data_IF_776682116666
#
_entry.id   IF_776682116666
#
_cell.length_a   1.000
_cell.length_b   1.000
_cell.length_c   1.000
_cell.angle_alpha   90.00
_cell.angle_beta   90.00
_cell.angle_gamma   90.00
#
_symmetry.space_group_name_H-M   'P 1'
#
loop_
_entity.id
_entity.type
_entity.pdbx_description
1 polymer ?
#
# COMPACT_ATOMS: atom_id res chain seq x y z
N UNK A 1 -0.38 -15.60 14.20
CA UNK A 1 0.34 -14.99 12.93
C UNK A 1 1.35 -15.48 13.24
N UNK A 2 2.07 -16.81 13.06
CA UNK A 2 3.36 -16.82 13.00
C UNK A 2 3.66 -17.34 11.03
N UNK A 3 2.82 -17.06 10.55
CA UNK A 3 2.58 -17.79 8.96
C UNK A 3 3.79 -16.75 7.91
N UNK A 4 3.72 -15.62 8.13
CA UNK A 4 4.09 -14.45 7.20
C UNK A 4 5.63 -14.67 7.11
N UNK A 5 6.11 -14.27 8.15
CA UNK A 5 7.59 -14.25 8.37
C UNK A 5 7.96 -15.48 7.79
N UNK A 6 7.27 -16.79 8.36
CA UNK A 6 7.88 -17.75 8.00
C UNK A 6 7.81 -18.62 6.04
N UNK A 7 6.81 -17.66 5.19
CA UNK A 7 6.66 -17.92 4.36
C UNK A 7 7.24 -16.91 3.69
N UNK A 8 8.15 -15.77 4.74
CA UNK A 8 8.87 -15.13 3.55
C UNK A 8 10.29 -15.60 3.80
N UNK A 9 10.45 -16.22 4.91
CA UNK A 9 11.83 -16.80 5.10
C UNK A 9 11.91 -18.21 4.07
N UNK A 10 10.63 -18.77 4.29
CA UNK A 10 11.07 -20.28 2.92
C UNK A 10 11.40 -19.68 1.73
N UNK A 11 10.56 -18.48 0.81
CA UNK A 11 11.15 -17.68 -0.29
C UNK A 11 12.04 -17.25 -0.55
N UNK A 12 13.14 -16.59 0.73
CA UNK A 12 14.19 -16.43 0.76
C UNK A 12 15.13 -17.23 0.73
N UNK A 13 14.88 -18.17 1.29
CA UNK A 13 15.97 -19.64 0.87
C UNK A 13 15.32 -20.02 -0.47
N UNK A 14 14.40 -20.31 -0.85
CA UNK A 14 13.82 -20.96 -2.80
C UNK A 14 14.67 -19.72 -3.23
N UNK A 15 14.47 -18.69 -3.38
CA UNK A 15 15.05 -16.98 -4.14
C UNK A 15 16.72 -17.76 -4.17
N UNK A 16 17.41 -17.84 -3.24
CA UNK A 16 18.72 -17.77 -2.77
C UNK A 16 19.18 -18.94 -3.47
N UNK A 17 18.40 -20.30 -3.39
CA UNK A 17 18.46 -21.57 -4.31
C UNK A 17 18.29 -21.58 -5.54
N UNK A 18 17.34 -20.96 -6.13
CA UNK A 18 16.61 -20.42 -7.24
C UNK A 18 17.95 -19.86 -7.88
N UNK A 19 18.27 -18.58 -7.48
CA UNK A 19 19.23 -17.71 -8.45
C UNK A 19 20.34 -18.11 -8.46
N UNK A 20 21.00 -19.24 -7.02
CA UNK A 20 22.32 -19.91 -7.30
C UNK A 20 22.46 -20.89 -8.56
N UNK A 21 21.11 -21.71 -8.34
CA UNK A 21 20.88 -22.60 -9.63
C UNK A 21 21.31 -21.78 -10.90
N UNK A 22 20.76 -20.97 -11.14
CA UNK A 22 20.71 -20.44 -12.48
C UNK A 22 21.64 -18.94 -12.51
N UNK A 23 22.54 -18.89 -11.50
CA UNK A 23 23.17 -17.57 -11.16
C UNK A 23 24.06 -16.92 -12.99
N UNK A 24 23.93 -17.95 -13.91
CA UNK A 24 24.75 -17.13 -15.14
C UNK A 24 23.65 -16.89 -15.81
N UNK A 25 22.22 -16.63 -15.56
CA UNK A 25 21.12 -16.25 -16.65
C UNK A 25 21.16 -14.75 -15.88
N UNK A 26 20.07 -13.98 -16.81
CA UNK A 26 19.37 -12.89 -16.56
C UNK A 26 19.33 -13.11 -15.34
N UNK A 27 18.83 -11.28 -14.17
CA UNK A 27 18.02 -11.18 -13.20
C UNK A 27 16.84 -12.27 -13.89
N UNK A 28 17.07 -13.21 -12.48
CA UNK A 28 15.36 -14.48 -12.16
C UNK A 28 14.41 -13.88 -11.40
N UNK A 29 13.53 -13.39 -12.02
CA UNK A 29 12.68 -13.09 -11.10
C UNK A 29 11.62 -14.22 -10.73
N UNK A 30 11.26 -14.43 -9.31
CA UNK A 30 10.02 -15.17 -9.34
C UNK A 30 8.94 -15.02 -9.13
N UNK A 31 7.74 -15.58 -9.72
CA UNK A 31 6.76 -15.36 -9.36
C UNK A 31 5.83 -16.03 -8.86
N UNK A 32 5.12 -16.28 -7.62
CA UNK A 32 4.29 -17.21 -7.16
C UNK A 32 3.16 -16.43 -6.07
N UNK A 33 1.64 -17.35 -6.07
CA UNK A 33 1.14 -17.01 -5.53
C UNK A 33 0.46 -18.51 -4.53
N UNK A 34 0.00 -17.96 -3.60
CA UNK A 34 -0.53 -19.27 -2.20
C UNK A 34 -2.18 -18.86 -2.45
N UNK A 35 -2.55 -19.68 -3.05
CA UNK A 35 -4.26 -19.56 -2.71
C UNK A 35 -5.13 -20.23 -1.31
N UNK A 36 -5.95 -19.77 -1.05
CA UNK A 36 -6.76 -20.45 -0.16
C UNK A 36 -7.73 -21.27 -1.14
N UNK A 37 -7.40 -22.07 -1.22
CA UNK A 37 -8.90 -23.02 -2.12
C UNK A 37 -10.26 -23.60 -1.65
N UNK A 38 -10.31 -23.17 -0.38
CA UNK A 38 -11.44 -22.92 0.61
C UNK A 38 -12.52 -21.75 0.26
N UNK A 39 -11.46 -20.76 -0.52
CA UNK A 39 -12.14 -19.78 -1.45
C UNK A 39 -12.58 -19.67 -3.14
N UNK A 40 -11.84 -20.50 -3.64
CA UNK A 40 -12.41 -21.27 -4.85
C UNK A 40 -13.46 -22.10 -5.33
N UNK A 41 -14.40 -21.15 -5.85
CA UNK A 41 -15.83 -21.70 -6.00
C UNK A 41 -15.65 -22.94 -7.12
N UNK A 42 -14.08 -22.81 -8.02
CA UNK A 42 -14.58 -23.79 -9.36
C UNK A 42 -13.22 -23.61 -9.97
N UNK A 43 -13.01 -24.64 -10.97
CA UNK A 43 -11.30 -24.51 -11.39
C UNK A 43 -11.37 -23.11 -12.47
N UNK A 44 -12.37 -22.82 -13.17
CA UNK A 44 -12.52 -21.84 -13.96
C UNK A 44 -12.20 -20.26 -13.15
N UNK A 45 -12.65 -19.94 -12.00
CA UNK A 45 -12.77 -19.00 -11.17
C UNK A 45 -11.21 -19.31 -10.64
N UNK A 46 -10.56 -19.98 -10.28
CA UNK A 46 -9.49 -20.03 -10.14
C UNK A 46 -8.17 -19.48 -11.30
N UNK A 47 -8.53 -20.07 -12.76
CA UNK A 47 -7.64 -19.56 -13.37
C UNK A 47 -8.23 -18.25 -13.90
N UNK A 48 -9.34 -17.97 -13.78
CA UNK A 48 -9.34 -15.92 -13.78
C UNK A 48 -8.76 -15.43 -13.13
N UNK A 49 -8.81 -15.22 -11.96
CA UNK A 49 -8.14 -15.08 -10.33
C UNK A 49 -6.50 -14.88 -10.48
N UNK A 50 -6.34 -15.98 -11.26
CA UNK A 50 -4.73 -16.47 -11.68
C UNK A 50 -3.72 -15.42 -12.47
N UNK A 51 -4.88 -15.17 -14.03
CA UNK A 51 -4.73 -14.00 -15.33
C UNK A 51 -4.69 -12.54 -14.55
N UNK A 52 -5.80 -12.32 -13.47
CA UNK A 52 -6.30 -11.22 -13.14
C UNK A 52 -4.84 -10.61 -12.16
N UNK A 53 -4.74 -11.09 -11.39
CA UNK A 53 -3.54 -11.18 -10.53
C UNK A 53 -1.98 -10.97 -11.00
N UNK A 54 -1.47 -12.23 -11.97
CA UNK A 54 -0.73 -11.58 -13.06
C UNK A 54 -0.47 -10.71 -13.37
N UNK A 55 -1.62 -10.21 -14.28
CA UNK A 55 -1.90 -9.16 -15.12
C UNK A 55 -1.66 -7.39 -14.61
N UNK A 56 -2.15 -8.33 -12.97
CA UNK A 56 -1.99 -6.84 -12.28
C UNK A 56 -0.23 -6.69 -12.10
N UNK A 57 0.58 -7.21 -12.05
CA UNK A 57 1.43 -7.37 -11.20
C UNK A 57 2.70 -7.62 -12.47
N UNK A 58 2.58 -7.70 -13.67
CA UNK A 58 3.05 -7.62 -15.20
C UNK A 58 4.26 -6.39 -14.79
N UNK A 59 3.81 -5.09 -14.63
CA UNK A 59 4.61 -3.83 -14.68
C UNK A 59 5.39 -3.97 -13.31
N UNK A 60 6.01 -5.19 -12.36
CA UNK A 60 6.40 -4.85 -11.15
C UNK A 60 7.87 -5.32 -11.47
N UNK A 61 8.82 -5.14 -11.40
CA UNK A 61 10.74 -5.19 -11.35
C UNK A 61 10.85 -6.18 -9.85
N UNK A 62 10.93 -7.62 -10.11
CA UNK A 62 11.45 -8.01 -8.68
C UNK A 62 10.62 -9.11 -8.70
N UNK A 63 10.93 -10.53 -7.83
CA UNK A 63 10.50 -11.34 -6.94
C UNK A 63 9.05 -11.09 -6.23
N UNK A 64 7.86 -11.59 -7.05
CA UNK A 64 6.74 -11.00 -6.50
C UNK A 64 5.80 -12.24 -6.22
N UNK A 65 5.42 -11.97 -5.13
CA UNK A 65 4.59 -13.39 -4.01
C UNK A 65 3.17 -13.08 -3.69
N UNK A 66 1.81 -13.04 -4.12
CA UNK A 66 0.90 -12.89 -3.88
C UNK A 66 0.34 -14.06 -2.78
N UNK A 67 -0.07 -13.90 -1.84
CA UNK A 67 -1.03 -14.92 -0.38
C UNK A 67 -2.20 -14.40 -0.46
N UNK A 68 -3.06 -15.08 -1.33
CA UNK A 68 -4.66 -14.50 -1.78
C UNK A 68 -5.26 -15.69 -0.55
N UNK A 69 -6.36 -14.51 0.34
CA UNK A 69 -7.03 -14.94 1.39
C UNK A 69 -8.49 -13.99 1.17
N UNK A 70 -9.10 -13.29 2.44
CA UNK A 70 -10.11 -12.49 2.72
C UNK A 70 -9.64 -11.17 1.73
N UNK A 71 -8.38 -10.78 1.59
CA UNK A 71 -7.51 -9.83 1.16
C UNK A 71 -6.13 -10.47 0.55
N UNK A 72 -5.82 -10.53 -0.61
CA UNK A 72 -4.25 -10.85 -1.14
C UNK A 72 -3.61 -9.95 -0.45
N UNK A 73 -2.31 -10.73 -0.25
CA UNK A 73 -0.93 -9.68 0.40
C UNK A 73 -0.33 -10.12 -0.53
N UNK A 74 0.36 -8.61 -1.47
CA UNK A 74 2.09 -9.46 -1.61
C UNK A 74 3.05 -8.95 -1.10
N UNK A 75 4.19 -9.90 -0.96
CA UNK A 75 5.26 -9.77 -0.62
C UNK A 75 6.31 -9.70 -2.09
N UNK A 76 7.01 -8.72 -1.51
CA UNK A 76 8.24 -8.45 -2.90
C UNK A 76 9.46 -8.59 -2.29
N UNK A 77 10.45 -9.74 -3.08
CA UNK A 77 12.07 -9.74 -2.79
C UNK A 77 12.98 -9.59 -3.81
N UNK A 78 13.92 -8.10 -3.19
CA UNK A 78 14.91 -7.64 -3.84
C UNK A 78 16.09 -7.54 -3.02
N UNK A 79 16.88 -7.97 -2.71
CA UNK A 79 17.98 -8.11 -1.75
C UNK A 79 18.63 -6.95 -1.77
N UNK A 80 18.40 -6.49 -3.65
CA UNK A 80 19.17 -5.21 -3.71
C UNK A 80 19.01 -3.75 -3.12
N UNK A 81 17.42 -4.08 -3.11
CA UNK A 81 16.49 -2.93 -3.36
C UNK A 81 16.41 -2.62 -1.67
N UNK A 82 16.47 -3.42 -0.10
CA UNK A 82 16.14 -3.70 0.68
C UNK A 82 16.41 -2.68 1.53
N UNK A 83 17.87 -2.39 1.07
CA UNK A 83 18.28 -0.86 1.93
C UNK A 83 17.44 0.39 1.44
N UNK A 84 17.17 0.50 0.47
CA UNK A 84 16.67 1.49 -0.97
C UNK A 84 15.40 1.54 -0.46
N UNK A 85 13.79 0.25 0.09
CA UNK A 85 12.88 0.16 0.74
C UNK A 85 13.14 1.20 1.56
N UNK A 86 13.54 0.93 2.65
CA UNK A 86 13.83 1.05 4.11
C UNK A 86 13.84 3.01 3.91
N UNK A 87 14.94 3.77 3.02
CA UNK A 87 14.52 4.95 2.82
C UNK A 87 13.52 5.47 2.71
N UNK A 88 12.99 4.73 1.07
CA UNK A 88 11.43 5.57 1.18
C UNK A 88 10.52 5.12 1.45
N UNK A 89 10.41 3.99 2.81
CA UNK A 89 9.73 4.17 3.54
C UNK A 89 9.92 4.91 4.81
N UNK A 90 11.16 5.61 5.16
CA UNK A 90 11.58 7.08 5.69
C UNK A 90 10.81 8.52 5.75
N UNK A 91 10.89 8.16 3.84
CA UNK A 91 10.57 9.60 3.55
C UNK A 91 9.09 9.79 2.99
N UNK A 92 8.37 8.50 3.00
CA UNK A 92 6.92 8.75 2.74
C UNK A 92 6.27 9.08 4.21
N UNK A 93 6.66 8.16 5.77
CA UNK A 93 6.68 8.48 6.61
C UNK A 93 6.96 10.02 7.37
N UNK A 94 8.05 10.62 6.65
CA UNK A 94 7.96 12.07 6.75
C UNK A 94 7.31 12.69 6.34
N UNK A 95 7.28 12.64 4.96
CA UNK A 95 6.17 13.39 3.95
C UNK A 95 4.67 13.27 5.06
N UNK A 96 4.42 12.03 4.78
CA UNK A 96 2.78 12.20 5.65
C UNK A 96 3.01 12.72 7.09
N UNK A 97 3.82 12.85 7.68
CA UNK A 97 3.60 13.71 9.16
C UNK A 97 3.60 15.40 8.03
N UNK A 98 4.14 15.40 7.32
CA UNK A 98 4.52 16.84 7.33
C UNK A 98 2.75 17.45 6.95
N UNK A 99 2.05 16.51 5.74
CA UNK A 99 0.41 16.63 5.06
C UNK A 99 -0.31 16.56 7.07
N UNK A 100 -0.13 15.72 7.78
CA UNK A 100 -0.88 15.66 9.01
C UNK A 100 -0.75 17.13 9.33
N UNK A 101 0.30 17.61 10.22
CA UNK A 101 1.04 18.48 10.40
C UNK A 101 0.30 20.07 9.97
N UNK A 102 0.10 19.91 8.41
CA UNK A 102 -0.83 20.60 7.86
C UNK A 102 -2.16 21.20 8.20
N UNK A 103 -3.28 19.72 7.97
CA UNK A 103 -4.76 19.56 8.13
C UNK A 103 -4.75 19.90 9.62
N UNK A 104 -3.81 19.45 10.69
CA UNK A 104 -3.93 19.41 12.14
C UNK A 104 -4.09 20.92 12.49
N UNK A 105 -3.68 22.25 11.89
CA UNK A 105 -3.68 23.47 11.97
C UNK A 105 -4.48 24.26 11.46
N UNK A 106 -5.40 23.64 10.12
CA UNK A 106 -6.55 24.05 9.89
C UNK A 106 -8.46 24.01 9.96
N UNK A 107 -8.95 24.76 9.98
CA UNK A 107 -10.87 24.28 10.15
C UNK A 107 -10.78 22.74 9.63
N UNK A 108 -11.49 22.30 10.04
CA UNK A 108 -12.06 21.34 9.56
C UNK A 108 -12.68 20.96 8.29
N UNK A 109 -13.39 22.58 7.82
CA UNK A 109 -14.31 22.66 6.75
C UNK A 109 -13.42 22.51 5.68
N UNK A 110 -11.99 22.72 6.04
CA UNK A 110 -11.07 22.94 5.04
C UNK A 110 -10.24 22.19 4.93
N UNK A 111 -10.24 20.77 5.46
CA UNK A 111 -9.37 19.67 5.09
C UNK A 111 -9.52 19.14 4.02
N UNK A 112 -10.49 19.03 3.55
CA UNK A 112 -10.80 18.14 2.21
C UNK A 112 -9.59 19.10 1.02
N UNK A 113 -9.95 20.24 0.92
CA UNK A 113 -9.18 21.45 -0.25
C UNK A 113 -8.06 21.23 0.46
N UNK A 114 -7.14 20.85 1.75
CA UNK A 114 -5.64 21.09 1.78
C UNK A 114 -5.40 19.99 1.59
N UNK A 115 -5.88 18.87 1.54
CA UNK A 115 -5.59 17.25 1.19
C UNK A 115 -5.76 17.26 -0.41
N UNK A 116 -6.42 18.17 -0.98
CA UNK A 116 -6.60 17.83 -2.31
C UNK A 116 -5.68 18.59 -2.53
N UNK A 117 -4.55 20.09 -2.62
CA UNK A 117 -3.70 21.06 -2.69
C UNK A 117 -2.14 20.20 -2.26
N UNK A 118 -2.58 19.42 -1.14
CA UNK A 118 -0.88 18.25 -1.01
C UNK A 118 -0.93 17.73 -2.13
N UNK A 119 -1.20 17.43 -3.29
CA UNK A 119 -1.01 16.27 -4.58
C UNK A 119 -0.14 16.95 -5.46
N UNK A 120 0.02 17.99 -5.27
CA UNK A 120 1.20 19.03 -6.30
C UNK A 120 2.43 19.00 -5.78
N UNK A 121 2.38 18.71 -4.78
CA UNK A 121 3.68 18.25 -3.70
C UNK A 121 4.03 16.80 -3.32
N UNK A 122 3.24 16.11 -3.49
CA UNK A 122 3.01 14.37 -2.83
C UNK A 122 2.24 13.83 -4.21
N UNK A 123 2.58 13.83 -5.19
CA UNK A 123 1.99 13.73 -6.43
C UNK A 123 1.80 11.80 -6.10
N UNK A 124 2.56 10.99 -5.68
CA UNK A 124 2.69 9.78 -5.44
C UNK A 124 1.22 9.12 -4.55
N UNK A 125 0.97 10.13 -4.34
CA UNK A 125 -0.42 9.88 -3.27
C UNK A 125 -1.80 9.38 -4.34
N UNK A 126 -2.50 8.12 -4.24
CA UNK A 126 -3.40 8.45 -5.22
C UNK A 126 -4.82 8.79 -4.06
N UNK A 127 -4.88 8.69 -3.39
CA UNK A 127 -5.86 9.10 -2.25
C UNK A 127 -6.03 9.44 -1.21
N UNK A 128 -6.44 10.13 -0.54
CA UNK A 128 -6.68 10.29 0.92
C UNK A 128 -8.08 10.12 2.05
N UNK A 129 -8.21 10.21 2.95
CA UNK A 129 -9.33 9.92 3.67
C UNK A 129 -9.21 10.28 4.95
N UNK A 130 -10.13 10.36 5.78
CA UNK A 130 -10.11 11.05 7.25
C UNK A 130 -11.02 10.15 8.16
N UNK A 131 -10.73 9.54 9.05
CA UNK A 131 -11.36 8.51 9.97
C UNK A 131 -11.48 8.99 11.26
N UNK A 132 -12.65 9.11 12.25
CA UNK A 132 -13.32 9.72 13.84
C UNK A 132 -12.43 8.66 13.82
N UNK A 133 -12.53 8.69 15.38
CA UNK A 133 -11.80 7.95 16.66
C UNK A 133 -12.39 6.49 16.32
N UNK A 134 -14.19 6.61 16.29
CA UNK A 134 -14.33 5.56 15.91
C UNK A 134 -14.42 4.04 14.31
N UNK A 135 -13.52 4.71 13.69
CA UNK A 135 -13.01 4.22 12.77
C UNK A 135 -13.86 4.11 11.09
N UNK A 136 -15.16 4.98 11.71
CA UNK A 136 -16.32 5.89 10.60
C UNK A 136 -15.47 7.04 9.71
N UNK A 137 -15.45 6.47 8.49
CA UNK A 137 -14.76 7.79 7.14
C UNK A 137 -15.20 9.01 7.41
N UNK A 138 -14.98 10.30 7.72
CA UNK A 138 -15.99 11.25 8.00
C UNK A 138 -15.80 12.27 6.29
N UNK A 139 -14.54 11.85 5.62
CA UNK A 139 -14.79 12.85 4.33
C UNK A 139 -14.95 11.78 3.08
N UNK A 140 -15.26 12.59 2.32
CA UNK A 140 -15.38 11.38 0.84
C UNK A 140 -13.78 11.10 0.65
N UNK A 141 -13.81 10.50 -0.40
CA UNK A 141 -12.15 9.83 -0.96
C UNK A 141 -11.91 11.13 -1.33
N UNK A 142 -10.68 12.13 -1.18
CA UNK A 142 -10.19 12.75 -1.68
C UNK A 142 -9.13 12.25 -2.64
N UNK A 143 -9.49 12.20 -4.02
CA UNK A 143 -8.96 11.15 -5.19
C UNK A 143 -7.44 12.20 -5.77
N UNK A 144 -6.72 12.31 -5.84
CA UNK A 144 -5.62 13.11 -6.81
C UNK A 144 -5.70 13.03 -8.28
N UNK A 145 -5.93 14.24 -8.70
CA UNK A 145 -6.28 14.67 -9.88
C UNK A 145 -5.53 14.13 -11.24
N UNK A 146 -4.26 13.98 -10.74
CA UNK A 146 -3.27 13.62 -11.92
C UNK A 146 -3.18 11.61 -11.83
N UNK A 147 -4.20 11.30 -11.14
CA UNK A 147 -4.39 10.09 -11.25
C UNK A 147 -5.53 9.13 -12.70
N UNK A 148 -5.07 8.82 -13.57
CA UNK A 148 -5.46 8.26 -14.81
C UNK A 148 -6.48 7.13 -15.03
N UNK A 149 -6.67 6.61 -14.15
CA UNK A 149 -7.91 5.17 -13.72
C UNK A 149 -8.91 5.42 -13.02
N UNK A 150 -9.61 4.85 -12.71
CA UNK A 150 -10.79 4.76 -12.00
C UNK A 150 -10.59 4.33 -10.29
N UNK A 151 -10.63 5.18 -9.81
CA UNK A 151 -10.80 5.33 -8.44
C UNK A 151 -12.39 5.54 -7.97
N UNK A 152 -12.72 3.99 -7.27
CA UNK A 152 -14.12 4.23 -6.85
C UNK A 152 -14.09 5.41 -5.99
N UNK A 153 -15.25 6.39 -5.91
CA UNK A 153 -15.78 7.19 -4.95
C UNK A 153 -15.99 6.58 -3.63
N UNK A 154 -14.99 6.42 -2.66
CA UNK A 154 -15.20 5.81 -1.02
C UNK A 154 -16.38 6.65 -0.61
N UNK A 155 -17.00 5.92 0.19
CA UNK A 155 -18.39 6.57 0.60
C UNK A 155 -18.13 6.51 2.29
N UNK A 156 -18.39 8.53 2.04
CA UNK A 156 -18.58 8.75 3.74
C UNK A 156 -19.55 8.34 4.83
N UNK A 157 -18.96 7.51 5.77
CA UNK A 157 -19.39 6.61 6.75
C UNK A 157 -19.05 5.19 6.61
N UNK A 158 -18.33 4.68 5.78
CA UNK A 158 -17.90 3.43 5.77
C UNK A 158 -16.82 3.76 6.68
N UNK A 159 -17.25 2.15 7.49
CA UNK A 159 -16.73 1.60 8.95
C UNK A 159 -15.03 1.13 8.15
N UNK A 160 -14.13 1.69 9.11
CA UNK A 160 -12.71 1.12 8.75
C UNK A 160 -12.18 0.63 9.93
N UNK A 161 -12.76 0.34 10.72
CA UNK A 161 -12.42 0.26 12.84
C UNK A 161 -11.91 -1.44 12.85
N UNK A 162 -12.20 -1.91 11.75
CA UNK A 162 -11.69 -3.27 11.70
C UNK A 162 -10.65 -3.27 11.05
N UNK A 163 -10.01 -1.96 10.33
CA UNK A 163 -8.45 -2.28 9.11
C UNK A 163 -7.29 -2.08 9.91
N UNK A 164 -6.57 -2.70 9.69
CA UNK A 164 -5.15 -3.00 10.42
C UNK A 164 -4.66 -1.31 10.12
N UNK A 165 -4.23 -0.27 9.21
CA UNK A 165 -4.03 0.77 9.15
C UNK A 165 -4.49 1.76 10.16
N UNK A 166 -5.82 1.50 10.38
CA UNK A 166 -7.02 2.19 11.80
C UNK A 166 -6.37 2.08 13.30
N UNK A 167 -5.92 0.63 13.15
CA UNK A 167 -6.24 0.11 14.61
C UNK A 167 -4.94 0.54 15.01
N UNK A 168 -3.59 0.31 13.85
CA UNK A 168 -2.30 0.17 14.17
C UNK A 168 -1.81 1.80 14.54
N UNK A 169 -2.37 2.76 13.35
CA UNK A 169 -2.37 4.26 14.18
C UNK A 169 -2.83 4.77 15.25
N UNK A 170 -4.16 4.17 15.82
CA UNK A 170 -4.58 4.57 16.71
C UNK A 170 -3.91 3.87 17.78
N UNK A 171 -2.91 3.07 18.13
CA UNK A 171 -2.24 2.48 18.61
C UNK A 171 -0.78 2.99 19.01
N UNK A 172 -0.07 3.28 17.83
CA UNK A 172 1.00 3.55 17.75
C UNK A 172 1.33 4.91 16.86
N UNK A 173 0.78 5.51 16.90
CA UNK A 173 1.02 6.86 16.00
C UNK A 173 0.78 7.41 15.12
N UNK A 174 1.48 6.08 14.16
CA UNK A 174 1.83 6.31 12.59
C UNK A 174 1.87 5.22 11.97
N UNK A 175 1.50 4.64 11.11
CA UNK A 175 1.56 3.42 10.46
C UNK A 175 1.66 3.38 8.79
N UNK A 176 2.59 2.15 8.40
CA UNK A 176 2.17 1.61 7.07
C UNK A 176 2.03 0.19 7.19
N UNK A 177 1.35 -0.19 6.36
CA UNK A 177 0.55 -1.04 5.90
C UNK A 177 1.36 -1.95 5.23
N UNK A 178 1.46 -3.34 5.49
CA UNK A 178 1.62 -4.11 4.43
C UNK A 178 0.59 -4.22 2.94
N UNK A 179 1.40 -4.52 2.10
CA UNK A 179 0.57 -4.23 0.35
C UNK A 179 -0.67 -5.11 0.46
N UNK A 180 -1.69 -4.59 0.28
CA UNK A 180 -2.83 -5.26 0.14
C UNK A 180 -3.39 -4.62 -1.32
N UNK A 181 -4.63 -5.55 -1.96
CA UNK A 181 -5.77 -5.04 -2.92
C UNK A 181 -6.38 -3.91 -2.30
N UNK A 182 -6.30 -2.95 -3.16
CA UNK A 182 -7.28 -1.75 -2.93
C UNK A 182 -9.10 -2.11 -3.28
N UNK A 183 -10.14 -1.87 -2.04
CA UNK A 183 -11.68 -1.82 -2.91
C UNK A 183 -11.66 -0.74 -3.45
N UNK A 184 -11.10 0.03 -3.21
CA UNK A 184 -11.28 1.73 -4.12
C UNK A 184 -10.77 1.60 -6.22
N UNK A 185 -9.63 0.87 -6.17
CA UNK A 185 -9.34 0.41 -7.80
C UNK A 185 -8.96 -0.75 -7.62
N UNK A 186 -9.44 -1.43 -6.90
CA UNK A 186 -9.03 -3.10 -7.36
C UNK A 186 -7.57 -3.54 -7.45
N UNK A 187 -6.55 -2.73 -7.10
CA UNK A 187 -5.04 -2.78 -7.73
C UNK A 187 -4.08 -2.97 -6.30
N UNK A 188 -2.60 -2.98 -6.17
CA UNK A 188 -2.03 -2.79 -5.22
C UNK A 188 -1.83 -1.60 -4.51
N UNK A 189 -1.95 -1.99 -3.19
CA UNK A 189 -1.70 -0.46 -2.75
C UNK A 189 -0.76 -0.53 -1.18
N UNK A 190 -0.49 0.43 -0.99
CA UNK A 190 -0.28 0.38 0.70
C UNK A 190 -0.99 1.87 1.36
N UNK A 191 -1.49 1.44 2.55
CA UNK A 191 -2.07 3.01 2.90
C UNK A 191 -0.94 3.14 4.50
N UNK A 192 -0.45 4.42 3.67
CA UNK A 192 0.41 5.24 5.57
C UNK A 192 -1.08 5.84 6.16
N UNK A 193 -0.80 5.86 7.17
CA UNK A 193 -2.08 6.24 8.26
C UNK A 193 -1.58 6.69 9.71
N UNK A 194 -2.17 8.10 9.88
CA UNK A 194 -1.06 8.79 11.20
C UNK A 194 -2.52 9.64 12.23
N UNK A 195 -2.43 9.21 13.49
CA UNK A 195 -3.68 9.36 14.55
C UNK A 195 -3.14 11.40 14.58
N UNK A 196 -4.22 11.96 14.70
CA UNK A 196 -4.32 13.16 15.11
C UNK A 196 -5.02 13.66 16.12
N UNK A 197 -4.98 15.05 16.88
CA UNK A 197 -5.81 15.38 17.53
C UNK A 197 -6.48 16.99 16.91
N UNK A 198 -7.43 16.96 17.23
CA UNK A 198 -8.14 18.32 16.98
C UNK A 198 -9.30 18.63 17.90
N UNK A 199 -9.85 20.02 18.19
CA UNK A 199 -10.82 20.25 19.42
C UNK A 199 -10.99 19.36 20.34
N UNK A 200 -10.23 18.73 20.82
CA UNK A 200 -9.90 17.48 21.92
C UNK A 200 -10.01 16.39 21.38
N UNK A 201 -10.72 16.02 20.13
CA UNK A 201 -11.12 14.71 19.53
C UNK A 201 -10.28 14.26 18.40
N UNK A 202 -9.94 13.03 18.33
CA UNK A 202 -8.95 11.92 18.03
C UNK A 202 -9.44 11.84 16.28
N UNK A 203 -8.39 11.90 15.42
CA UNK A 203 -8.36 11.78 14.18
C UNK A 203 -7.45 10.52 13.24
N UNK A 204 -7.88 9.94 12.41
CA UNK A 204 -6.52 9.13 11.74
C UNK A 204 -6.96 9.76 10.39
N UNK A 205 -6.15 10.62 9.50
CA UNK A 205 -5.40 10.21 8.06
C UNK A 205 -5.11 9.04 7.48
N UNK A 206 -5.65 8.96 6.49
CA UNK A 206 -4.89 7.77 5.45
C UNK A 206 -5.31 8.50 3.97
N UNK A 207 -3.40 7.73 3.74
CA UNK A 207 -3.15 7.91 2.34
C UNK A 207 -3.52 6.83 1.70
N UNK A 208 -3.60 6.35 0.27
CA UNK A 208 -2.82 5.16 -0.26
C UNK A 208 -2.42 5.41 -1.35
N UNK A 209 -1.14 4.33 -1.37
CA UNK A 209 -0.04 4.96 -2.36
C UNK A 209 -0.74 3.82 -3.14
N UNK A 210 -0.89 3.88 -4.44
CA UNK A 210 -0.93 2.71 -5.88
C UNK A 210 0.49 2.37 -6.02
N UNK A 211 1.03 0.63 -6.02
CA UNK A 211 2.08 0.30 -6.41
C UNK A 211 2.79 0.73 -7.70
N UNK A 212 2.14 0.86 -8.33
CA UNK A 212 2.98 1.76 -9.90
C UNK A 212 3.20 3.48 -9.42
N UNK A 213 3.01 3.96 -8.45
CA UNK A 213 3.63 5.31 -8.04
C UNK A 213 4.85 4.58 -7.07
N UNK A 214 4.85 3.80 -6.70
CA UNK A 214 6.00 3.51 -5.39
C UNK A 214 7.38 3.09 -6.56
N UNK A 215 6.59 2.46 -8.16
CA UNK A 215 7.88 1.97 -8.77
C UNK A 215 8.08 3.23 -9.39
N UNK A 216 7.83 4.30 -9.44
CA UNK A 216 8.01 5.92 -9.89
C UNK A 216 9.04 6.47 -8.97
N UNK A 217 8.65 6.56 -7.52
CA UNK A 217 9.28 7.09 -6.08
C UNK A 217 10.87 6.20 -6.52
N UNK A 218 10.56 4.71 -6.88
CA UNK A 218 12.03 4.26 -6.23
C UNK A 218 12.66 4.58 -7.37
N UNK A 219 12.10 4.97 -8.54
CA UNK A 219 12.97 4.95 -10.10
C UNK A 219 13.87 6.52 -9.54
N UNK A 220 13.18 7.33 -9.38
CA UNK A 220 13.77 8.92 -9.29
C UNK A 220 14.99 8.25 -8.11
N UNK A 221 14.89 8.25 -7.13
CA UNK A 221 15.70 8.21 -6.21
C UNK A 221 17.33 6.92 -6.52
N UNK A 222 16.68 6.24 -7.98
CA UNK A 222 18.11 5.73 -8.56
C UNK A 222 19.04 6.64 -8.80
N UNK A 223 18.09 7.37 -9.82
CA UNK A 223 18.72 8.75 -10.64
C UNK A 223 19.27 10.02 -10.09
N UNK A 224 19.42 9.86 -8.86
CA UNK A 224 19.33 10.81 -8.12
C UNK A 224 20.90 10.34 -7.68
N UNK A 225 22.48 10.68 -8.43
CA UNK A 225 23.64 10.55 -7.44
C UNK A 225 23.73 10.79 -6.60
N UNK A 226 24.36 9.73 -5.41
CA UNK A 226 25.11 10.36 -4.01
C UNK A 226 25.48 11.36 -3.76
#
# INVERSE_FOLDING_TARGET
VPERERIKELFREFHREFVLLFAESRPVYVYGYCINMATVESQDRLYRLREELRDRTRRIEGSVFIVHGLQPTLILYDPTKQKLITNIRRKILEDFREIVEHVRKEPRDMWEFILYDVFEKYPYFELFYIMGERGLQITNNIVNPKVDYLVAPGKKGRDRSDKPYFRRAMSEGIFISDVYISKATDDFCITVSERFSYEGRTYVLAGDINFRQIHRLVRSYRETPA
#
